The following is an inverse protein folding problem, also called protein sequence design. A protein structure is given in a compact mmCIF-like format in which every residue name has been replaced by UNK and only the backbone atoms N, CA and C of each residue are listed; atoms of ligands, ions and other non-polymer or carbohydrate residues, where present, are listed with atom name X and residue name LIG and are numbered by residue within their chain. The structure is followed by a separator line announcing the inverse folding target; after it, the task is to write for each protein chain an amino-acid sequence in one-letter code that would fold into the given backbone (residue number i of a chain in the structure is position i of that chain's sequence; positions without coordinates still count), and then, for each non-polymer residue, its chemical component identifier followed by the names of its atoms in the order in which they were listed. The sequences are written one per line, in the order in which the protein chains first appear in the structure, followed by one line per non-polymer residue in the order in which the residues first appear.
data_IF_371740423977
#
_entry.id   IF_371740423977
#
_cell.length_a   1.000
_cell.length_b   1.000
_cell.length_c   1.000
_cell.angle_alpha   90.00
_cell.angle_beta   90.00
_cell.angle_gamma   90.00
#
_symmetry.space_group_name_H-M   'P 1'
#
loop_
_entity.id
_entity.type
_entity.pdbx_description
1 polymer ?
#
# COMPACT_ATOMS: atom_id res chain seq x y z
N UNK A 1 15.40 -50.77 0.55
CA UNK A 1 14.34 -49.40 0.32
C UNK A 1 14.57 -49.14 1.47
N UNK A 2 14.99 -47.36 1.02
CA UNK A 2 15.07 -46.49 2.24
C UNK A 2 14.25 -45.71 1.79
N UNK A 3 13.27 -45.00 2.41
CA UNK A 3 12.09 -43.76 2.29
C UNK A 3 12.77 -42.20 1.49
N UNK A 4 12.96 -41.95 0.55
CA UNK A 4 13.57 -40.50 0.46
C UNK A 4 12.79 -39.16 1.21
N UNK A 5 13.63 -39.16 2.11
CA UNK A 5 12.98 -37.97 3.16
C UNK A 5 13.45 -36.27 2.35
N UNK A 6 11.84 -35.79 1.24
CA UNK A 6 12.26 -34.79 0.86
C UNK A 6 12.15 -33.47 1.50
N UNK A 7 13.28 -32.96 1.64
CA UNK A 7 13.41 -31.74 2.40
C UNK A 7 12.40 -30.68 2.25
N UNK A 8 11.69 -30.32 2.98
CA UNK A 8 10.57 -29.28 3.28
C UNK A 8 11.64 -28.13 3.99
N UNK A 9 11.73 -27.57 2.34
CA UNK A 9 12.64 -25.79 3.14
C UNK A 9 11.18 -24.89 3.55
N UNK A 10 11.15 -25.65 4.93
CA UNK A 10 10.46 -24.59 6.40
C UNK A 10 10.87 -23.28 6.08
N UNK A 11 10.64 -21.87 5.27
CA UNK A 11 11.24 -20.99 5.36
C UNK A 11 11.12 -20.28 6.77
N UNK A 12 12.37 -20.67 7.66
CA UNK A 12 12.26 -20.12 8.79
C UNK A 12 12.37 -18.57 8.57
N UNK A 13 11.71 -17.59 8.74
CA UNK A 13 11.40 -16.48 8.95
C UNK A 13 11.85 -15.74 10.50
N UNK A 14 12.77 -16.59 11.27
CA UNK A 14 12.79 -16.30 12.13
C UNK A 14 13.45 -14.92 12.15
N UNK A 15 12.80 -14.11 12.28
CA UNK A 15 12.94 -12.31 12.13
C UNK A 15 13.31 -12.56 14.02
N UNK A 16 14.88 -11.98 13.81
CA UNK A 16 15.23 -11.53 15.50
C UNK A 16 14.71 -10.58 15.89
N UNK A 17 13.62 -10.37 16.37
CA UNK A 17 12.69 -10.01 17.47
C UNK A 17 13.84 -9.15 18.25
N UNK A 18 14.86 -8.24 18.04
CA UNK A 18 14.84 -7.32 19.07
C UNK A 18 14.12 -6.58 19.69
N UNK A 19 14.05 -6.72 20.67
CA UNK A 19 13.07 -6.40 21.65
C UNK A 19 13.13 -4.43 22.00
N UNK A 20 12.94 -3.90 21.04
CA UNK A 20 13.23 -2.28 20.86
C UNK A 20 11.74 -2.14 22.01
N UNK A 21 12.34 -1.29 23.03
CA UNK A 21 11.06 -0.48 23.64
C UNK A 21 10.15 0.03 22.72
N UNK A 22 8.75 -0.17 22.77
CA UNK A 22 7.73 0.61 22.23
C UNK A 22 7.82 2.02 22.77
N UNK A 23 7.92 3.26 21.27
CA UNK A 23 7.89 4.51 21.54
C UNK A 23 7.04 4.89 22.37
N UNK A 24 7.59 5.71 22.84
CA UNK A 24 6.32 6.65 24.24
C UNK A 24 5.40 7.74 23.18
N UNK A 25 4.63 7.73 23.32
CA UNK A 25 3.34 7.84 22.46
C UNK A 25 3.77 9.31 22.10
N UNK A 26 3.55 9.94 23.32
CA UNK A 26 4.10 11.55 23.11
C UNK A 26 5.56 11.94 22.56
N UNK A 27 6.47 10.71 22.77
CA UNK A 27 7.52 11.24 21.99
C UNK A 27 7.27 11.26 20.37
N UNK A 28 6.77 9.97 19.93
CA UNK A 28 6.02 10.35 18.81
C UNK A 28 5.32 10.50 18.25
N UNK A 29 4.43 11.47 18.86
CA UNK A 29 3.57 12.56 18.55
C UNK A 29 3.89 13.86 18.33
N UNK A 30 4.71 14.11 19.26
CA UNK A 30 6.52 15.22 19.39
C UNK A 30 6.86 15.38 18.35
N UNK A 31 7.66 14.66 17.45
CA UNK A 31 8.71 13.83 16.36
C UNK A 31 7.57 14.42 15.39
N UNK A 32 6.67 13.36 14.93
CA UNK A 32 5.50 13.86 13.97
C UNK A 32 5.21 15.49 13.68
N UNK A 33 4.82 16.63 14.77
CA UNK A 33 4.53 17.88 14.71
C UNK A 33 6.18 18.58 14.52
N UNK A 34 6.76 17.80 14.98
CA UNK A 34 7.96 18.61 14.24
C UNK A 34 8.68 18.39 13.32
N UNK A 35 8.59 17.04 12.37
CA UNK A 35 8.99 16.45 11.42
C UNK A 35 7.72 17.43 10.23
N UNK A 36 6.48 17.56 10.79
CA UNK A 36 5.29 18.12 10.16
C UNK A 36 6.08 19.72 9.87
N UNK A 37 6.33 20.46 10.84
CA UNK A 37 6.77 21.40 10.88
C UNK A 37 8.20 21.55 10.07
N UNK A 38 9.02 20.75 9.58
CA UNK A 38 10.30 21.08 8.62
C UNK A 38 10.07 20.71 7.54
N UNK A 39 9.16 19.68 6.59
CA UNK A 39 8.74 19.29 5.60
C UNK A 39 7.46 20.55 5.40
N UNK A 40 7.80 21.47 4.93
CA UNK A 40 6.84 22.23 3.68
C UNK A 40 6.80 21.29 2.86
N UNK A 41 5.05 20.67 2.49
CA UNK A 41 5.01 20.04 1.15
C UNK A 41 5.41 20.51 0.16
N UNK A 42 6.75 20.37 -0.58
CA UNK A 42 7.12 20.52 -2.13
C UNK A 42 5.89 20.20 -3.29
N UNK A 43 4.82 20.10 -2.60
CA UNK A 43 3.78 19.34 -2.87
C UNK A 43 2.40 20.68 -3.01
N UNK A 44 1.54 21.10 -3.58
CA UNK A 44 0.16 21.28 -3.33
C UNK A 44 -0.69 20.40 -3.90
N UNK A 45 -0.67 19.83 -2.13
CA UNK A 45 -2.16 18.64 -1.53
C UNK A 45 -3.51 19.31 -2.10
N UNK A 46 -3.76 20.84 -2.46
CA UNK A 46 -5.36 20.52 -2.46
C UNK A 46 -6.23 20.47 -3.91
N UNK A 47 -5.13 19.79 -4.79
CA UNK A 47 -5.52 19.03 -6.32
C UNK A 47 -6.08 17.69 -6.10
N UNK A 48 -5.62 17.01 -4.82
CA UNK A 48 -6.23 15.91 -4.76
C UNK A 48 -7.31 15.66 -4.46
N UNK A 49 -8.08 14.43 -4.69
CA UNK A 49 -9.77 14.62 -4.66
C UNK A 49 -9.65 12.55 -3.78
N UNK A 50 -10.96 12.50 -3.95
CA UNK A 50 -11.37 10.98 -3.22
C UNK A 50 -11.00 9.83 -4.26
N UNK A 51 -10.55 9.07 -3.85
CA UNK A 51 -10.36 8.14 -4.92
C UNK A 51 -8.97 7.86 -5.91
N UNK A 52 -7.88 8.68 -5.70
CA UNK A 52 -6.86 8.85 -5.75
C UNK A 52 -6.41 7.99 -5.07
N UNK A 53 -4.97 7.52 -6.07
CA UNK A 53 -4.14 6.07 -5.50
C UNK A 53 -2.86 6.98 -5.15
N UNK A 54 -2.31 6.45 -4.19
CA UNK A 54 -0.75 7.03 -3.68
C UNK A 54 -0.29 5.67 -3.74
N UNK A 55 1.16 6.08 -4.50
CA UNK A 55 1.96 5.16 -4.70
C UNK A 55 3.24 4.98 -3.92
N UNK A 56 3.96 4.86 -3.12
CA UNK A 56 5.33 4.87 -2.63
C UNK A 56 6.08 3.82 -3.01
N UNK A 57 7.54 4.58 -2.97
CA UNK A 57 8.91 3.59 -2.52
C UNK A 57 9.21 4.05 -0.95
N UNK A 58 9.07 3.01 -0.33
CA UNK A 58 9.32 2.62 0.62
C UNK A 58 11.25 2.35 1.31
N UNK A 59 11.48 3.45 1.94
CA UNK A 59 12.61 3.44 2.36
C UNK A 59 13.18 2.00 3.25
N UNK A 60 12.11 1.50 3.72
CA UNK A 60 12.23 0.11 4.69
C UNK A 60 13.22 -0.75 4.18
N UNK A 61 13.46 -2.32 4.84
CA UNK A 61 14.30 -3.38 4.68
C UNK A 61 13.39 -4.43 3.38
N UNK A 62 11.88 -4.31 4.59
CA UNK A 62 11.52 -5.31 3.27
C UNK A 62 10.34 -3.68 2.07
N UNK A 63 10.46 -3.18 2.09
CA UNK A 63 10.08 -1.98 0.65
C UNK A 63 11.50 -2.57 -0.09
N UNK A 64 12.43 -2.76 0.01
CA UNK A 64 13.88 -2.97 -0.34
C UNK A 64 13.36 -4.19 -0.99
N UNK A 65 13.30 -4.76 -0.24
CA UNK A 65 12.77 -6.53 -0.54
C UNK A 65 11.75 -6.76 -1.79
N UNK A 66 10.74 -6.17 -1.22
CA UNK A 66 9.58 -6.03 -2.33
C UNK A 66 10.13 -5.69 -3.38
N UNK A 67 10.91 -4.30 -3.88
CA UNK A 67 11.60 -3.58 -5.00
C UNK A 67 11.97 -4.71 -5.64
N UNK A 68 13.06 -5.53 -5.06
CA UNK A 68 13.87 -6.62 -5.46
C UNK A 68 13.32 -7.35 -6.10
N UNK A 69 12.46 -8.09 -5.70
CA UNK A 69 11.36 -9.48 -6.10
C UNK A 69 10.58 -9.31 -7.13
N UNK A 70 9.70 -7.96 -6.92
CA UNK A 70 8.60 -7.40 -7.62
C UNK A 70 9.77 -6.96 -9.50
N UNK A 71 10.84 -6.80 -9.18
CA UNK A 71 11.44 -5.87 -10.29
C UNK A 71 11.14 -5.28 -11.74
N UNK A 72 10.56 -4.24 -11.17
CA UNK A 72 9.65 -3.21 -11.79
C UNK A 72 10.61 -2.42 -12.34
N UNK A 73 10.18 -1.75 -13.48
CA UNK A 73 10.74 -0.90 -14.18
C UNK A 73 11.03 0.74 -12.80
N UNK A 74 10.02 0.88 -12.70
CA UNK A 74 9.67 2.01 -11.34
C UNK A 74 9.65 1.23 -9.83
N UNK A 75 10.50 1.61 -9.11
CA UNK A 75 10.56 0.55 -8.02
C UNK A 75 9.87 1.09 -6.91
N UNK A 76 8.30 0.78 -6.69
CA UNK A 76 7.48 0.87 -6.04
C UNK A 76 7.39 -0.36 -5.38
N UNK A 77 6.43 -0.16 -3.62
CA UNK A 77 6.92 -1.01 -2.39
C UNK A 77 5.60 -1.18 -1.82
N UNK A 78 4.87 0.12 -2.19
CA UNK A 78 3.73 0.56 -1.37
C UNK A 78 2.22 1.25 -2.29
N UNK A 79 1.12 1.07 -1.79
CA UNK A 79 0.29 1.81 -2.55
C UNK A 79 -0.85 1.89 -1.61
N UNK A 80 -1.59 2.58 -1.91
CA UNK A 80 -3.17 3.10 -0.88
C UNK A 80 -4.20 3.83 -1.35
N UNK A 81 -5.64 3.93 -0.97
CA UNK A 81 -6.51 5.11 -2.01
C UNK A 81 -6.27 6.67 -0.75
N UNK A 82 -6.55 7.88 -1.72
CA UNK A 82 -6.38 8.80 -0.80
C UNK A 82 -8.25 9.07 -0.55
N UNK A 83 -8.49 9.87 0.66
CA UNK A 83 -9.67 9.74 1.19
C UNK A 83 -9.59 11.08 1.64
N UNK A 84 -10.16 12.31 1.24
CA UNK A 84 -9.95 13.71 1.31
C UNK A 84 -11.35 13.90 2.90
N UNK A 85 -10.68 14.51 3.57
CA UNK A 85 -11.15 14.91 4.87
C UNK A 85 -11.43 16.50 5.25
N UNK A 86 -12.05 17.29 5.76
CA UNK A 86 -12.55 18.37 5.90
C UNK A 86 -11.23 19.56 5.35
N UNK A 87 -10.07 19.01 6.49
CA UNK A 87 -8.83 20.18 6.39
C UNK A 87 -7.66 19.32 5.82
N UNK A 88 -8.16 17.73 5.69
CA UNK A 88 -6.90 17.14 5.58
C UNK A 88 -6.93 16.10 4.75
N UNK A 89 -5.90 15.13 4.69
CA UNK A 89 -6.00 13.80 3.66
C UNK A 89 -5.42 12.55 4.05
N UNK A 90 -6.43 11.63 4.32
CA UNK A 90 -6.11 9.85 4.82
C UNK A 90 -5.87 9.32 3.57
N UNK A 91 -5.39 8.22 4.01
CA UNK A 91 -5.05 7.13 3.11
C UNK A 91 -5.46 5.46 3.75
N UNK A 92 -6.57 4.92 3.35
CA UNK A 92 -6.58 3.90 3.35
C UNK A 92 -5.81 2.68 2.51
N UNK A 93 -5.50 1.92 3.00
CA UNK A 93 -4.11 0.71 2.81
C UNK A 93 -4.29 -0.42 3.01
N UNK A 94 -3.52 -1.86 3.23
CA UNK A 94 -3.26 -2.63 3.58
C UNK A 94 -1.92 -3.34 4.24
N UNK A 95 -1.73 -3.17 5.15
CA UNK A 95 0.06 -2.91 5.64
C UNK A 95 -0.42 -4.71 6.96
N UNK A 96 0.92 -5.44 7.11
CA UNK A 96 0.92 -5.66 8.01
C UNK A 96 1.12 -5.43 9.16
N UNK A 97 0.75 -6.11 11.07
CA UNK A 97 0.78 -5.29 11.82
C UNK A 97 1.86 -5.22 12.29
N UNK A 98 3.22 -5.53 12.06
CA UNK A 98 4.32 -5.07 12.72
C UNK A 98 4.94 -4.05 12.12
N UNK A 99 4.13 -3.56 10.92
CA UNK A 99 4.45 -2.17 11.02
C UNK A 99 3.89 -1.15 11.49
N UNK A 100 2.90 -1.30 11.85
CA UNK A 100 1.56 -0.29 12.58
C UNK A 100 0.90 -0.70 13.74
N UNK A 101 0.88 -2.30 14.40
CA UNK A 101 0.38 -2.38 15.50
C UNK A 101 -0.61 -3.05 14.81
N UNK A 102 -1.65 -2.30 13.85
CA UNK A 102 -2.68 -2.64 13.58
C UNK A 102 -2.45 -3.48 12.29
N UNK A 103 -3.25 -5.08 12.33
CA UNK A 103 -3.41 -5.54 11.03
C UNK A 103 -4.63 -5.23 9.48
N UNK A 104 -4.11 -5.49 8.37
CA UNK A 104 -5.13 -5.58 7.37
C UNK A 104 -5.17 -4.31 7.11
N UNK A 105 -6.56 -3.86 6.79
CA UNK A 105 -6.73 -2.49 6.10
C UNK A 105 -7.13 -1.37 6.85
N UNK A 106 -6.23 -0.43 6.93
CA UNK A 106 -6.04 0.53 8.01
C UNK A 106 -6.02 2.12 7.22
N UNK A 107 -6.82 3.31 8.43
CA UNK A 107 -6.51 4.59 7.61
C UNK A 107 -5.19 4.91 8.56
N UNK A 108 -4.03 5.87 7.92
CA UNK A 108 -3.76 6.60 8.44
C UNK A 108 -3.09 7.88 7.66
N UNK A 109 -2.55 8.91 8.10
CA UNK A 109 -2.69 9.74 7.30
C UNK A 109 -1.65 10.07 5.96
N UNK A 110 -1.71 11.00 5.27
CA UNK A 110 -1.23 11.42 4.05
C UNK A 110 0.21 11.20 4.32
N UNK A 111 0.46 12.40 5.37
CA UNK A 111 1.73 13.04 5.88
C UNK A 111 2.48 11.51 6.70
N UNK A 112 1.88 10.25 7.70
CA UNK A 112 2.11 9.34 7.47
C UNK A 112 3.09 8.72 6.75
N UNK A 113 1.47 8.12 6.07
CA UNK A 113 1.99 7.57 4.88
C UNK A 113 2.91 7.27 4.03
N UNK A 114 3.78 8.92 3.62
CA UNK A 114 4.67 9.31 3.23
C UNK A 114 6.15 9.46 3.58
N UNK A 115 5.66 9.29 4.93
CA UNK A 115 7.29 9.56 6.38
C UNK A 115 8.30 8.74 5.55
N UNK A 116 8.33 7.73 5.10
CA UNK A 116 9.19 6.62 4.94
C UNK A 116 9.80 6.00 3.24
N UNK A 117 8.95 7.91 2.50
CA UNK A 117 8.73 7.86 0.82
C UNK A 117 10.28 7.96 0.48
N UNK A 118 10.52 7.48 -0.43
CA UNK A 118 11.34 8.49 -1.79
C UNK A 118 10.30 9.14 -2.35
N UNK A 119 9.95 10.44 -1.62
CA UNK A 119 9.21 10.99 -2.55
C UNK A 119 9.16 11.48 -4.14
N UNK A 120 10.58 11.56 -4.61
CA UNK A 120 10.96 11.48 -6.35
C UNK A 120 10.81 10.48 -6.92
N UNK A 121 10.40 9.38 -6.25
CA UNK A 121 10.32 8.19 -6.72
C UNK A 121 8.61 7.69 -6.41
N UNK A 122 7.85 8.58 -5.77
CA UNK A 122 6.52 8.10 -5.17
C UNK A 122 5.53 9.13 -6.19
N UNK A 123 4.24 8.71 -6.23
CA UNK A 123 3.54 8.99 -7.48
C UNK A 123 2.06 9.33 -6.52
N UNK A 124 1.28 9.92 -7.10
CA UNK A 124 -0.05 10.33 -7.37
C UNK A 124 -1.23 9.82 -8.99
N UNK A 125 -1.78 8.71 -8.51
CA UNK A 125 -2.39 8.53 -9.60
C UNK A 125 -4.13 8.60 -9.16
N UNK A 126 -4.73 9.51 -10.68
CA UNK A 126 -6.02 9.63 -10.95
C UNK A 126 -6.85 8.33 -11.59
N UNK A 127 -7.60 7.73 -11.61
CA UNK A 127 -8.48 6.77 -12.18
C UNK A 127 -9.20 8.26 -13.51
N UNK A 128 -9.20 8.12 -14.76
CA UNK A 128 -9.52 8.73 -15.58
C UNK A 128 -11.03 8.92 -15.79
N UNK A 129 -12.00 8.07 -14.73
CA UNK A 129 -13.48 7.76 -14.59
C UNK A 129 -14.04 9.30 -14.49
N UNK A 130 -15.03 9.53 -14.30
CA UNK A 130 -15.63 10.75 -13.81
C UNK A 130 -15.51 11.08 -12.13
N UNK A 131 -15.60 11.55 -11.46
CA UNK A 131 -15.34 11.76 -9.90
C UNK A 131 -16.73 11.27 -9.30
N UNK A 132 -17.84 11.02 -9.72
CA UNK A 132 -18.72 9.81 -9.25
C UNK A 132 -18.32 8.79 -8.83
N UNK A 133 -17.41 8.34 -10.04
CA UNK A 133 -17.09 6.85 -9.85
C UNK A 133 -15.62 6.92 -8.88
N UNK A 134 -15.06 7.79 -8.81
CA UNK A 134 -13.84 7.85 -7.83
C UNK A 134 -14.51 7.88 -6.56
N UNK A 135 -15.77 8.50 -6.26
CA UNK A 135 -16.38 8.56 -5.10
C UNK A 135 -16.90 7.01 -4.95
N UNK A 136 -17.02 6.17 -5.62
CA UNK A 136 -17.59 4.92 -5.25
C UNK A 136 -16.37 4.38 -5.23
N UNK A 137 -15.21 4.23 -6.05
CA UNK A 137 -14.06 3.61 -5.08
C UNK A 137 -13.35 3.90 -3.93
N UNK A 138 -13.71 5.38 -3.47
CA UNK A 138 -13.43 5.55 -2.09
C UNK A 138 -14.67 5.03 -0.69
N UNK A 139 -15.90 4.58 -1.51
CA UNK A 139 -16.55 4.03 -0.44
C UNK A 139 -16.30 2.36 -0.68
N UNK A 140 -16.17 2.44 -1.55
CA UNK A 140 -14.90 0.54 -1.28
C UNK A 140 -14.34 0.22 -0.31
N UNK A 141 -13.16 1.51 -0.69
CA UNK A 141 -12.36 1.45 0.12
C UNK A 141 -12.62 1.42 2.06
N UNK A 142 -13.83 2.51 1.78
CA UNK A 142 -13.90 2.53 3.71
C UNK A 142 -14.54 1.49 3.74
N UNK A 143 -15.53 0.79 2.78
CA UNK A 143 -16.11 -1.34 3.34
C UNK A 143 -15.31 -2.03 3.45
N UNK A 144 -13.92 -2.23 3.01
CA UNK A 144 -13.07 -2.84 3.55
C UNK A 144 -11.89 -2.71 4.68
N UNK A 145 -12.18 -1.51 4.96
CA UNK A 145 -11.83 -0.85 6.25
C UNK A 145 -12.57 -0.67 7.33
N UNK A 146 -13.87 -0.65 6.99
CA UNK A 146 -15.12 -0.90 8.49
C UNK A 146 -15.36 -2.22 8.43
N UNK A 147 -15.12 -3.25 7.52
CA UNK A 147 -15.16 -4.76 7.70
C UNK A 147 -13.47 -5.42 8.18
N UNK A 148 -12.64 -4.30 8.16
CA UNK A 148 -11.47 -4.82 8.64
C UNK A 148 -10.44 -5.92 8.86
N UNK A 149 -10.97 -5.87 7.47
CA UNK A 149 -10.16 -7.12 6.15
C UNK A 149 -8.38 -7.31 6.55
N UNK A 150 -8.18 -8.42 7.03
CA UNK A 150 -7.00 -8.73 7.38
C UNK A 150 -6.27 -8.75 6.48
N UNK A 151 -4.44 -8.32 6.84
CA UNK A 151 -3.34 -8.75 5.78
C UNK A 151 -3.40 -10.12 5.36
N UNK A 152 -3.01 -10.26 3.89
CA UNK A 152 -2.77 -11.45 3.43
C UNK A 152 -0.79 -11.63 3.31
N UNK A 153 -0.44 -12.59 4.27
CA UNK A 153 0.54 -12.90 4.56
C UNK A 153 1.22 -14.43 3.84
N UNK A 154 -0.04 -14.57 2.67
CA UNK A 154 0.20 -15.76 2.04
C UNK A 154 0.32 -15.50 0.72
N UNK A 155 0.50 -14.14 0.51
CA UNK A 155 0.38 -13.86 -0.76
C UNK A 155 -0.69 -14.15 -2.46
N UNK A 156 -1.73 -14.69 -1.36
CA UNK A 156 -2.56 -15.89 -2.49
C UNK A 156 -3.44 -15.27 -3.21
N UNK A 157 -3.69 -14.57 -4.24
CA UNK A 157 -4.26 -13.83 -4.63
C UNK A 157 -5.82 -14.13 -4.81
N UNK A 158 -6.42 -15.89 -4.64
CA UNK A 158 -7.14 -16.48 -5.49
C UNK A 158 -8.33 -16.13 -3.66
N UNK A 159 -7.15 -15.91 -2.59
CA UNK A 159 -8.14 -15.55 -1.02
C UNK A 159 -8.65 -14.08 -1.14
N UNK A 160 -9.84 -14.03 -1.36
CA UNK A 160 -10.66 -13.34 -1.17
C UNK A 160 -10.99 -12.15 -0.27
N UNK A 161 -10.61 -13.09 0.89
CA UNK A 161 -11.25 -13.04 2.59
C UNK A 161 -9.84 -11.69 3.06
N UNK A 162 -8.55 -11.64 2.40
CA UNK A 162 -7.66 -11.16 3.20
C UNK A 162 -6.61 -10.36 1.89
N UNK A 163 -6.13 -9.40 2.30
CA UNK A 163 -5.82 -7.96 1.05
C UNK A 163 -4.06 -7.92 1.01
N UNK A 164 -3.21 -7.93 0.68
CA UNK A 164 -1.90 -7.30 0.96
C UNK A 164 -2.22 -5.65 -0.24
N UNK A 165 -1.27 -4.86 0.14
CA UNK A 165 -1.50 -3.42 -0.46
C UNK A 165 -1.90 -3.43 -1.77
N UNK A 166 -1.13 -4.18 -3.07
CA UNK A 166 -2.02 -4.07 -4.57
C UNK A 166 -3.37 -4.80 -4.69
N UNK A 167 -3.38 -5.79 -3.52
CA UNK A 167 -4.52 -6.63 -3.84
C UNK A 167 -6.01 -5.77 -3.26
N UNK A 168 -5.57 -5.10 -2.25
CA UNK A 168 -6.50 -4.49 -1.88
C UNK A 168 -7.43 -3.06 -2.86
N UNK A 169 -6.17 -2.21 -3.59
CA UNK A 169 -6.28 -1.32 -4.24
C UNK A 169 -6.93 -2.59 -5.71
N UNK A 170 -6.51 -3.79 -6.24
CA UNK A 170 -7.16 -4.39 -7.24
C UNK A 170 -8.78 -5.08 -6.83
N UNK A 171 -8.75 -5.29 -5.78
CA UNK A 171 -10.31 -5.01 -5.09
C UNK A 171 -11.33 -4.44 -5.07
N UNK A 172 -10.85 -3.21 -4.72
CA UNK A 172 -10.94 -1.47 -4.98
C UNK A 172 -11.58 -1.26 -6.29
N UNK A 173 -10.75 -1.24 -7.44
CA UNK A 173 -11.01 -1.43 -8.78
C UNK A 173 -12.04 -2.02 -9.01
N UNK A 174 -11.49 -3.01 -9.29
CA UNK A 174 -12.18 -4.40 -9.83
C UNK A 174 -14.08 -3.90 -8.98
N UNK A 175 -14.25 -3.87 -8.13
CA UNK A 175 -15.80 -3.89 -7.28
C UNK A 175 -16.45 -2.47 -7.89
N UNK A 176 -15.48 -1.54 -8.34
CA UNK A 176 -15.72 -0.07 -9.01
C UNK A 176 -16.24 -0.25 -10.17
N UNK A 177 -15.26 -0.59 -11.10
CA UNK A 177 -15.15 -0.96 -12.84
C UNK A 177 -15.24 -1.48 -12.91
N UNK A 178 -15.60 -3.01 -12.86
CA UNK A 178 -15.83 -4.39 -13.16
C UNK A 178 -14.75 -4.69 -14.22
N UNK A 179 -13.31 -4.05 -14.41
CA UNK A 179 -12.56 -4.21 -14.93
C UNK A 179 -11.01 -4.36 -14.43
N UNK A 180 -9.91 -5.41 -14.99
CA UNK A 180 -8.91 -6.29 -14.52
C UNK A 180 -7.73 -4.88 -14.73
N UNK A 181 -7.23 -4.57 -13.98
CA UNK A 181 -6.27 -3.12 -14.00
C UNK A 181 -4.53 -3.26 -14.05
N UNK A 182 -4.47 -4.65 -13.16
CA UNK A 182 -3.00 -5.19 -12.51
C UNK A 182 -2.20 -6.13 -13.86
N UNK A 183 -1.25 -6.18 -14.01
CA UNK A 183 -0.25 -7.31 -14.52
C UNK A 183 0.42 -7.79 -13.21
N UNK A 184 0.73 -9.37 -13.69
CA UNK A 184 0.74 -10.38 -12.88
C UNK A 184 2.24 -10.54 -13.32
N UNK A 185 2.84 -11.32 -12.49
CA UNK A 185 4.47 -11.77 -11.93
C UNK A 185 4.62 -12.74 -11.34
N UNK A 186 4.60 -13.93 -11.73
CA UNK A 186 4.39 -15.23 -10.90
C UNK A 186 6.34 -15.15 -10.31
N UNK A 187 5.82 -15.63 -8.84
CA UNK A 187 6.54 -15.31 -7.81
C UNK A 187 6.54 -16.98 -6.79
N UNK A 188 7.34 -17.48 -7.06
CA UNK A 188 7.66 -19.04 -6.63
C UNK A 188 6.17 -19.82 -7.35
N UNK A 189 5.55 -20.13 -5.89
CA UNK A 189 3.64 -21.17 -6.25
C UNK A 189 2.68 -19.90 -6.37
N UNK A 190 2.94 -18.66 -6.32
CA UNK A 190 1.59 -17.36 -6.32
C UNK A 190 2.01 -16.63 -7.11
N UNK A 191 1.47 -15.66 -7.92
CA UNK A 191 1.55 -14.40 -8.08
C UNK A 191 1.20 -12.76 -7.92
N UNK A 192 2.19 -12.17 -8.11
CA UNK A 192 2.12 -10.73 -7.51
C UNK A 192 1.38 -9.70 -8.73
N UNK A 193 0.66 -8.92 -8.03
CA UNK A 193 0.12 -7.69 -8.82
C UNK A 193 1.09 -6.50 -8.59
N UNK A 194 1.35 -6.07 -9.97
CA UNK A 194 2.60 -5.41 -10.24
C UNK A 194 2.21 -4.04 -10.04
N UNK A 195 2.92 -3.12 -9.50
CA UNK A 195 2.21 -1.66 -9.07
C UNK A 195 2.50 -0.54 -10.29
N UNK A 196 3.41 -0.81 -11.23
CA UNK A 196 3.67 -0.35 -12.22
C UNK A 196 2.48 0.05 -13.35
N UNK A 197 1.42 -1.25 -12.99
CA UNK A 197 0.45 -1.44 -14.15
C UNK A 197 -1.04 0.22 -13.79
N UNK A 198 -0.52 0.57 -12.56
CA UNK A 198 -1.18 1.65 -12.21
C UNK A 198 -0.67 2.85 -12.37
N UNK A 199 0.28 3.02 -13.21
CA UNK A 199 1.12 4.36 -14.15
C UNK A 199 0.36 4.15 -15.49
N UNK A 200 -0.16 3.13 -16.63
CA UNK A 200 -0.72 3.07 -17.25
C UNK A 200 -1.59 4.24 -17.47
N UNK A 201 -1.17 5.29 -18.64
CA UNK A 201 -1.77 6.69 -19.05
C UNK A 201 -3.34 6.42 -19.60
N UNK A 202 -3.18 4.97 -20.14
CA UNK A 202 -5.00 4.92 -20.60
C UNK A 202 -5.73 5.04 -19.80
N UNK A 203 -5.50 4.75 -18.51
CA UNK A 203 -7.02 4.76 -17.39
C UNK A 203 -6.31 5.40 -16.49
N UNK A 204 -5.36 5.52 -16.17
CA UNK A 204 -4.97 6.84 -14.98
C UNK A 204 -4.14 8.22 -15.55
N UNK A 205 -4.57 9.42 -15.12
CA UNK A 205 -3.72 10.46 -14.86
C UNK A 205 -2.31 10.71 -13.98
N UNK A 206 -0.97 11.08 -14.05
CA UNK A 206 -0.40 11.26 -13.37
C UNK A 206 -0.76 12.66 -12.66
N UNK A 207 -0.94 12.83 -11.15
CA UNK A 207 -1.16 13.82 -10.79
C UNK A 207 -0.14 14.31 -9.87
N UNK A 208 1.05 13.66 -9.18
CA UNK A 208 1.96 14.86 -8.49
C UNK A 208 3.16 13.12 -9.23
N UNK A 209 4.23 13.68 -8.91
CA UNK A 209 5.56 12.84 -9.02
C UNK A 209 6.55 13.39 -8.40
#
# INVERSE_FOLDING_TARGET
MQPFIKPTIAFLFFVLISCQPKPDKKVFDQVNLKIQSIIKPKFDYSILEDGDIVLKRGTGQVSILMIKYLDEKIPLSHCGIIVKEDTSYSVIHSIAKEYTGIDGVQKTTLSYFLSDAKLKDSYIVRHRSPISKRKILKTKALGFLNNKIPFDYDFDIRDTSKFYCSEFIDHALKSTYKKEYFSRKKIGHGEALLLNSLLDTTYFERILN
#
